data_IF_459934208960
#
_entry.id   IF_459934208960
#
_cell.length_a   1.000
_cell.length_b   1.000
_cell.length_c   1.000
_cell.angle_alpha   90.00
_cell.angle_beta   90.00
_cell.angle_gamma   90.00
#
_symmetry.space_group_name_H-M   'P 1'
#
loop_
_entity.id
_entity.type
_entity.pdbx_description
1 polymer ?
#
# COMPACT_ATOMS: atom_id res chain seq x y z
N UNK A 1 21.61 -8.13 -3.66
CA UNK A 1 20.69 -8.63 -3.09
C UNK A 1 19.26 -8.01 -3.78
N UNK A 2 18.23 -8.66 -4.69
CA UNK A 2 17.58 -7.79 -4.82
C UNK A 2 16.42 -8.56 -4.09
N UNK A 3 16.17 -7.52 -2.97
CA UNK A 3 14.65 -8.34 -2.55
C UNK A 3 13.61 -8.28 -3.48
N UNK A 4 12.88 -9.11 -3.46
CA UNK A 4 12.10 -10.21 -3.96
C UNK A 4 10.97 -9.41 -3.24
N UNK A 5 10.37 -8.07 -3.47
CA UNK A 5 9.25 -7.51 -2.77
C UNK A 5 7.89 -8.67 -3.39
N UNK A 6 7.19 -9.41 -2.09
CA UNK A 6 5.98 -9.77 -3.08
C UNK A 6 5.13 -8.41 -3.42
N UNK A 7 4.99 -8.41 -4.59
CA UNK A 7 4.10 -7.29 -5.10
C UNK A 7 2.81 -6.94 -4.28
N UNK A 8 1.84 -8.06 -3.51
CA UNK A 8 0.68 -8.16 -2.67
C UNK A 8 0.89 -7.10 -1.52
N UNK A 9 2.38 -7.24 -1.22
CA UNK A 9 2.50 -6.41 0.16
C UNK A 9 2.89 -5.04 0.14
N UNK A 10 3.16 -4.47 -1.69
CA UNK A 10 3.51 -3.49 -1.41
C UNK A 10 3.06 -2.32 -1.42
N UNK A 11 1.74 -1.99 -1.78
CA UNK A 11 0.55 -1.22 -1.07
C UNK A 11 0.32 -1.23 0.33
N UNK A 12 0.21 -2.33 1.47
CA UNK A 12 -0.49 -2.08 2.44
C UNK A 12 1.03 -1.78 3.16
N UNK A 13 2.04 -2.38 2.95
CA UNK A 13 3.13 -1.69 3.46
C UNK A 13 3.71 -0.27 3.61
N UNK A 14 3.34 0.19 2.11
CA UNK A 14 3.56 1.84 2.04
C UNK A 14 2.43 1.96 2.90
N UNK A 15 1.28 1.95 2.73
CA UNK A 15 -0.02 2.55 4.11
C UNK A 15 0.40 2.56 5.25
N UNK A 16 1.38 1.27 5.68
CA UNK A 16 1.11 1.47 7.13
C UNK A 16 2.57 2.60 7.19
N UNK A 17 3.27 2.80 7.18
CA UNK A 17 4.53 4.00 6.47
C UNK A 17 4.05 5.20 6.80
N UNK A 18 2.82 5.12 6.20
CA UNK A 18 1.78 6.82 5.89
C UNK A 18 2.08 7.61 7.25
N UNK A 19 2.00 7.28 8.79
CA UNK A 19 1.50 7.80 10.09
C UNK A 19 3.28 8.82 10.31
N UNK A 20 4.13 7.48 9.82
CA UNK A 20 5.59 8.38 10.19
C UNK A 20 6.56 8.65 9.12
N UNK A 21 5.44 9.51 8.21
CA UNK A 21 5.87 10.27 6.96
C UNK A 21 5.54 11.66 7.32
N UNK A 22 6.84 12.21 6.72
CA UNK A 22 6.63 14.31 6.81
C UNK A 22 5.49 14.14 6.19
N UNK A 23 4.44 15.07 6.20
CA UNK A 23 3.56 15.89 4.84
C UNK A 23 4.19 16.01 3.60
N UNK A 24 5.58 16.31 3.79
CA UNK A 24 6.02 16.52 2.03
C UNK A 24 5.87 15.21 1.72
N UNK A 25 6.77 13.64 2.25
CA UNK A 25 6.37 12.36 1.96
C UNK A 25 5.40 12.03 1.97
N UNK A 26 4.21 12.08 2.83
CA UNK A 26 2.70 11.59 2.18
C UNK A 26 2.33 12.08 1.29
N UNK A 27 2.57 12.70 0.77
CA UNK A 27 1.90 13.88 -0.46
C UNK A 27 2.44 12.99 -1.83
N UNK A 28 3.77 13.02 -1.66
CA UNK A 28 4.28 12.16 -2.47
C UNK A 28 4.39 10.78 -2.54
N UNK A 29 3.70 9.90 -1.30
CA UNK A 29 3.18 8.52 -1.09
C UNK A 29 1.75 8.39 -1.73
N UNK A 30 1.22 9.45 -1.71
CA UNK A 30 -0.28 9.31 -1.80
C UNK A 30 -0.37 9.41 -3.24
N UNK A 31 0.46 10.58 -4.45
CA UNK A 31 0.68 10.46 -5.63
C UNK A 31 0.84 9.45 -6.18
N UNK A 32 1.94 8.92 -5.57
CA UNK A 32 2.23 7.75 -6.61
C UNK A 32 1.73 6.77 -6.08
N UNK A 33 0.49 6.20 -4.97
CA UNK A 33 0.01 5.31 -5.05
C UNK A 33 -1.25 5.36 -5.70
N UNK A 34 -1.62 6.58 -6.03
CA UNK A 34 -2.86 6.36 -7.17
C UNK A 34 -1.96 6.60 -8.72
N UNK A 35 -0.89 7.16 -8.58
CA UNK A 35 -0.64 6.77 -10.20
C UNK A 35 0.06 5.66 -10.07
N UNK A 36 -0.17 4.69 -9.51
CA UNK A 36 0.47 3.20 -9.72
C UNK A 36 1.48 2.87 -10.36
N UNK A 37 2.49 3.71 -10.45
CA UNK A 37 3.69 3.38 -10.73
C UNK A 37 3.86 3.81 -12.18
N UNK A 38 2.80 4.06 -12.74
CA UNK A 38 2.60 4.28 -14.19
C UNK A 38 4.14 4.51 -15.25
N UNK A 39 4.91 3.21 -15.87
CA UNK A 39 5.99 3.80 -16.57
C UNK A 39 6.03 4.98 -17.39
N UNK A 40 4.81 5.80 -17.90
CA UNK A 40 4.96 7.10 -18.59
C UNK A 40 5.41 8.36 -17.84
N UNK A 41 4.78 8.33 -16.79
CA UNK A 41 4.93 9.12 -15.58
C UNK A 41 6.15 9.29 -15.06
N UNK A 42 7.16 10.45 -15.34
CA UNK A 42 8.41 10.68 -15.12
C UNK A 42 9.04 11.08 -13.75
N UNK A 43 9.67 10.77 -13.04
CA UNK A 43 10.10 11.46 -11.62
C UNK A 43 10.18 12.78 -11.28
N UNK A 44 10.29 13.95 -12.45
CA UNK A 44 9.49 15.52 -12.91
C UNK A 44 8.46 15.66 -12.47
N UNK A 45 7.60 15.04 -13.42
CA UNK A 45 5.92 15.08 -12.79
C UNK A 45 5.60 14.85 -11.56
N UNK A 46 6.29 14.05 -10.95
CA UNK A 46 5.47 13.38 -9.54
C UNK A 46 6.49 14.33 -8.76
N UNK A 47 7.30 15.08 -8.81
CA UNK A 47 8.15 16.50 -8.32
C UNK A 47 7.06 17.65 -8.41
N UNK A 48 7.21 17.79 -9.20
CA UNK A 48 5.90 18.94 -9.88
C UNK A 48 4.68 18.52 -9.27
N UNK A 49 3.91 17.63 -8.97
CA UNK A 49 2.50 17.41 -8.63
C UNK A 49 2.35 17.66 -7.12
N UNK A 50 3.55 16.95 -6.63
CA UNK A 50 3.97 16.90 -5.28
C UNK A 50 4.29 18.92 -4.94
N UNK A 51 5.20 19.43 -5.58
CA UNK A 51 5.18 20.54 -5.05
C UNK A 51 6.78 20.70 -4.60
N UNK A 52 7.43 19.72 -4.78
CA UNK A 52 8.57 19.47 -4.49
C UNK A 52 9.71 19.27 -5.31
N UNK A 53 11.06 18.53 -4.67
CA UNK A 53 12.46 18.17 -5.93
C UNK A 53 12.08 16.64 -5.95
N UNK A 54 12.69 16.74 -7.03
CA UNK A 54 12.94 15.10 -7.54
C UNK A 54 13.87 14.46 -6.54
N UNK A 55 14.61 15.38 -5.79
CA UNK A 55 15.68 14.60 -5.11
C UNK A 55 14.99 14.58 -3.88
N UNK A 56 13.95 14.92 -3.29
CA UNK A 56 12.32 14.49 -2.30
C UNK A 56 12.32 13.65 -2.35
N UNK A 57 11.36 13.24 -3.62
CA UNK A 57 11.11 11.87 -4.50
C UNK A 57 12.02 10.93 -4.53
N UNK A 58 13.43 10.46 -4.47
CA UNK A 58 13.95 9.82 -4.33
C UNK A 58 14.94 9.42 -3.07
N UNK A 59 14.43 10.49 -2.10
CA UNK A 59 14.59 10.12 -0.58
C UNK A 59 13.28 9.79 -0.46
N UNK A 60 12.23 9.86 -0.81
CA UNK A 60 10.58 9.32 0.08
C UNK A 60 11.09 7.70 -0.32
N UNK A 61 11.22 7.60 -1.65
CA UNK A 61 11.61 6.37 -1.98
C UNK A 61 12.59 5.43 -1.27
N UNK A 62 13.32 5.62 -1.26
CA UNK A 62 14.63 4.87 0.10
C UNK A 62 14.02 5.17 1.30
N UNK A 63 13.42 5.96 1.94
CA UNK A 63 12.56 5.84 2.93
C UNK A 63 11.50 4.54 3.23
N UNK A 64 10.37 4.56 2.15
CA UNK A 64 9.89 3.62 2.12
C UNK A 64 9.95 2.32 1.75
N UNK A 65 11.91 1.96 1.44
CA UNK A 65 12.47 0.63 1.76
C UNK A 65 12.94 0.39 0.33
N UNK A 66 12.94 1.07 -0.97
CA UNK A 66 13.09 0.70 -2.12
C UNK A 66 14.59 1.25 -2.35
N UNK A 67 15.29 1.07 -3.13
CA UNK A 67 16.85 1.53 -3.11
C UNK A 67 16.83 2.85 -4.07
N UNK A 68 15.79 3.17 -4.40
CA UNK A 68 15.23 4.78 -4.90
C UNK A 68 13.79 4.25 -5.86
N UNK A 69 13.43 5.90 -6.77
CA UNK A 69 12.73 5.80 -7.32
C UNK A 69 11.97 4.27 -8.35
N UNK A 70 13.15 3.93 -9.40
CA UNK A 70 12.81 3.13 -10.10
C UNK A 70 12.55 1.90 -9.65
N UNK A 71 12.73 1.65 -8.47
CA UNK A 71 12.82 0.13 -8.52
C UNK A 71 10.33 0.47 -7.22
N UNK A 72 11.10 1.59 -6.69
CA UNK A 72 9.32 1.65 -5.61
C UNK A 72 8.21 1.57 -6.94
N UNK A 73 8.78 2.48 -8.16
CA UNK A 73 8.16 2.93 -9.54
C UNK A 73 8.05 1.17 -9.89
N UNK A 74 9.11 0.06 -10.49
CA UNK A 74 8.44 -1.35 -10.75
C UNK A 74 7.34 -1.98 -10.14
N UNK A 75 7.88 -1.91 -8.46
CA UNK A 75 6.94 -2.55 -7.43
C UNK A 75 5.82 -2.00 -7.20
N UNK A 76 5.55 -0.85 -7.36
CA UNK A 76 3.88 0.25 -7.70
C UNK A 76 3.20 -0.91 -9.09
N UNK A 77 3.97 -0.80 -9.68
CA UNK A 77 3.48 -1.26 -11.37
C UNK A 77 3.05 -2.77 -11.11
N UNK A 78 4.30 -3.64 -10.23
CA UNK A 78 3.72 -4.82 -10.45
C UNK A 78 2.78 -5.13 -8.90
N UNK A 79 2.53 -4.27 -8.23
CA UNK A 79 1.28 -4.30 -7.31
C UNK A 79 0.33 -4.06 -7.93
N UNK A 80 0.02 -3.13 -8.96
CA UNK A 80 -1.21 -2.33 -9.96
C UNK A 80 -1.43 -3.92 -10.48
N UNK A 81 -0.45 -4.17 -11.37
CA UNK A 81 -1.12 -5.44 -12.06
C UNK A 81 -1.59 -7.15 -11.24
N UNK A 82 -2.32 -6.83 -10.28
CA UNK A 82 -2.51 -7.76 -9.55
C UNK A 82 -4.03 -8.23 -10.38
N UNK A 83 -4.35 -9.14 -10.18
CA UNK A 83 -6.16 -8.90 -10.33
C UNK A 83 -7.13 -8.63 -9.54
N UNK A 84 -6.68 -8.71 -8.12
CA UNK A 84 -7.48 -8.23 -6.74
C UNK A 84 -7.41 -6.78 -6.49
N UNK A 85 -6.34 -6.27 -7.71
CA UNK A 85 -5.57 -4.50 -7.33
C UNK A 85 -6.80 -3.56 -7.86
N UNK A 86 -7.69 -3.16 -7.69
CA UNK A 86 -8.37 -2.15 -8.93
C UNK A 86 -8.51 -0.79 -7.77
N UNK A 87 -7.81 0.25 -8.31
CA UNK A 87 -7.60 1.53 -7.90
C UNK A 87 -8.89 2.41 -8.05
N UNK A 88 -9.43 2.18 -9.12
CA UNK A 88 -10.83 2.61 -9.23
C UNK A 88 -12.49 2.51 -8.83
N UNK A 89 -12.45 2.07 -7.72
CA UNK A 89 -13.30 1.69 -6.80
C UNK A 89 -14.24 2.60 -5.74
N UNK A 90 -13.86 3.72 -5.96
CA UNK A 90 -14.23 4.99 -5.34
C UNK A 90 -15.84 5.00 -5.90
N UNK A 91 -16.72 5.29 -4.60
CA UNK A 91 -18.19 5.11 -4.99
C UNK A 91 -18.39 6.94 -5.49
N UNK A 92 -19.21 6.40 -6.48
CA UNK A 92 -19.39 8.24 -7.25
C UNK A 92 -20.45 8.53 -7.12
N UNK A 93 -21.49 9.54 -7.20
CA UNK A 93 -22.48 10.12 -6.78
C UNK A 93 -23.61 9.56 -8.10
N UNK A 94 -23.19 9.21 -9.41
CA UNK A 94 -23.44 8.65 -10.25
C UNK A 94 -23.19 7.52 -10.75
N UNK A 95 -23.14 6.68 -9.05
CA UNK A 95 -23.06 4.96 -9.52
C UNK A 95 -24.22 4.14 -8.70
N UNK A 96 -24.93 3.49 -9.82
CA UNK A 96 -26.23 2.44 -9.85
C UNK A 96 -26.00 1.44 -8.18
N UNK A 97 -26.85 1.56 -7.87
CA UNK A 97 -26.88 0.67 -6.47
C UNK A 97 -25.96 -0.79 -6.21
N UNK A 98 -26.08 -1.19 -8.07
CA UNK A 98 -25.55 -2.57 -8.53
C UNK A 98 -24.00 -2.33 -8.20
N UNK A 99 -23.54 -1.22 -8.82
CA UNK A 99 -22.49 -0.88 -8.92
C UNK A 99 -21.36 -0.40 -7.08
N UNK A 100 -22.18 0.15 -6.69
CA UNK A 100 -22.13 0.51 -5.30
C UNK A 100 -21.88 -0.72 -4.67
N UNK A 101 -22.43 -1.86 -4.66
CA UNK A 101 -22.75 -3.14 -3.95
C UNK A 101 -21.11 -4.01 -4.24
N UNK A 102 -21.08 -3.97 -5.81
CA UNK A 102 -19.47 -4.60 -6.39
C UNK A 102 -18.74 -3.93 -6.20
N UNK A 103 -18.54 -2.53 -6.01
CA UNK A 103 -17.32 -1.44 -5.40
C UNK A 103 -17.05 -2.27 -3.74
N UNK A 104 -18.01 -1.86 -3.37
CA UNK A 104 -17.41 -2.47 -1.77
C UNK A 104 -17.37 -3.80 -1.42
N UNK A 105 -18.16 -4.34 -2.11
CA UNK A 105 -17.02 -6.07 -1.92
C UNK A 105 -15.62 -6.33 -2.28
N UNK A 106 -15.38 -5.67 -3.70
CA UNK A 106 -14.15 -5.72 -4.11
C UNK A 106 -13.43 -5.11 -3.44
N UNK A 107 -13.51 -4.13 -2.27
CA UNK A 107 -12.68 -2.95 -1.95
C UNK A 107 -12.14 -3.89 -0.36
N UNK A 108 -13.55 -4.76 -0.37
CA UNK A 108 -13.15 -5.62 1.20
C UNK A 108 -12.34 -6.63 0.66
N UNK A 109 -13.22 -7.29 -0.26
CA UNK A 109 -12.01 -8.41 -0.46
C UNK A 109 -10.65 -7.85 -0.51
N UNK A 110 -10.12 -6.96 -1.34
CA UNK A 110 -8.97 -6.47 -1.55
C UNK A 110 -8.23 -6.01 0.17
N UNK A 111 -9.01 -5.84 1.01
CA UNK A 111 -8.24 -4.95 1.92
C UNK A 111 -8.04 -6.52 2.54
N UNK A 112 -8.73 -7.82 2.70
CA UNK A 112 -8.46 -8.83 3.70
C UNK A 112 -7.78 -9.59 3.02
N UNK A 113 -7.08 -9.60 1.89
CA UNK A 113 -5.96 -9.99 0.59
C UNK A 113 -4.78 -9.42 1.11
N UNK A 114 -4.75 -8.29 1.45
CA UNK A 114 -3.78 -7.15 1.89
C UNK A 114 -3.21 -7.39 2.99
N UNK A 115 -4.60 -7.46 4.01
CA UNK A 115 -3.67 -7.60 5.53
C UNK A 115 -3.45 -9.02 5.23
N UNK A 116 -4.05 -10.38 4.72
CA UNK A 116 -3.63 -11.64 4.61
C UNK A 116 -1.91 -11.41 4.19
N UNK A 117 -1.58 -10.75 3.59
CA UNK A 117 -0.54 -10.68 2.92
C UNK A 117 0.46 -10.15 3.76
N UNK A 118 0.68 -9.42 4.71
CA UNK A 118 1.71 -8.57 5.41
C UNK A 118 1.34 -9.04 6.81
N UNK A 119 0.45 -9.95 7.37
CA UNK A 119 0.56 -10.33 8.79
C UNK A 119 1.45 -11.58 8.78
N UNK A 120 1.85 -11.29 10.09
CA UNK A 120 3.10 -11.91 10.86
C UNK A 120 2.30 -13.39 11.66
N UNK A 121 2.23 -14.59 11.29
CA UNK A 121 1.94 -15.75 11.32
C UNK A 121 2.40 -16.15 12.75
N UNK A 122 3.44 -15.86 13.25
CA UNK A 122 4.36 -15.82 14.27
C UNK A 122 4.16 -15.21 15.69
N UNK A 123 3.83 -13.81 15.10
CA UNK A 123 3.47 -12.91 15.80
C UNK A 123 1.56 -13.06 16.15
N UNK A 124 0.88 -14.03 15.20
CA UNK A 124 -0.63 -14.13 15.56
C UNK A 124 -0.59 -15.26 16.59
N UNK A 125 -0.19 -16.15 15.94
CA UNK A 125 0.13 -17.18 17.21
C UNK A 125 0.84 -17.08 18.42
N UNK A 126 2.03 -16.02 18.75
CA UNK A 126 2.40 -15.62 19.99
C UNK A 126 0.86 -14.90 20.66
N UNK A 127 0.23 -14.23 19.91
CA UNK A 127 -1.22 -13.27 21.14
C UNK A 127 -2.10 -14.79 20.76
N UNK A 128 -2.53 -15.89 20.04
CA UNK A 128 -3.80 -16.64 20.79
C UNK A 128 -3.02 -17.55 21.69
N UNK A 129 -1.71 -17.87 22.07
CA UNK A 129 -0.71 -18.67 23.19
C UNK A 129 -1.38 -17.64 24.14
N UNK A 130 -0.90 -16.34 24.27
CA UNK A 130 -0.84 -15.34 25.52
C UNK A 130 -2.54 -15.48 25.95
N UNK A 131 -3.57 -15.24 24.69
CA UNK A 131 -4.64 -15.58 25.40
C UNK A 131 -5.50 -16.42 25.74
N UNK A 132 -5.15 -17.50 25.37
CA UNK A 132 -5.16 -19.05 26.16
C UNK A 132 -5.19 -18.76 27.03
N UNK A 133 -3.79 -18.64 27.34
CA UNK A 133 -3.31 -19.09 28.72
C UNK A 133 -3.58 -17.90 29.63
N UNK A 134 -4.04 -16.70 29.39
CA UNK A 134 -4.78 -15.62 30.18
C UNK A 134 -6.32 -16.20 31.01
N UNK A 135 -6.61 -16.88 29.87
CA UNK A 135 -8.36 -17.40 30.19
C UNK A 135 -8.21 -18.59 31.22
N UNK A 136 -6.96 -18.90 31.06
CA UNK A 136 -6.71 -20.24 32.05
C UNK A 136 -6.33 -20.01 33.55
N UNK A 137 -6.20 -19.02 33.76
CA UNK A 137 -5.66 -18.21 35.22
C UNK A 137 -7.20 -17.59 35.43
N UNK A 138 -7.91 -17.48 35.12
CA UNK A 138 -9.24 -17.02 35.83
C UNK A 138 -10.47 -17.19 35.99
N UNK A 139 -10.34 -18.77 35.87
CA UNK A 139 -11.55 -19.58 36.85
C UNK A 139 -10.69 -20.47 37.39
#
# INVERSE_FOLDING_TARGET
>A
MTLVFDPRTVGPRIRMMLPDLTASETRITEILLRNGGDAATPLKAIAAEAETSEAMVVKTAKRLGFSGYKELRAALQAYRSQPYVDFHQEVKPDDTAETIVQKVFRTSMQALEETLAILDMEELRHAVELLHGARQRDF
#
